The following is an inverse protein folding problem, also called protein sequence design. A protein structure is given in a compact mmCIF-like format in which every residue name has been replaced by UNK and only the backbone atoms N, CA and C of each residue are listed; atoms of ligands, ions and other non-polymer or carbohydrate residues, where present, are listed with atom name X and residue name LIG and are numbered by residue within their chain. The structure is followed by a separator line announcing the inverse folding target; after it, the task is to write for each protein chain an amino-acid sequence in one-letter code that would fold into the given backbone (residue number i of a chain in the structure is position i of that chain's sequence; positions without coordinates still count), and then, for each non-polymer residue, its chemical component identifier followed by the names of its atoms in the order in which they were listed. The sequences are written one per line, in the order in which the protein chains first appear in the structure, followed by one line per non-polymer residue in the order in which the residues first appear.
data_IF_184442123399
#
_entry.id   IF_184442123399
#
_cell.length_a   1.000
_cell.length_b   1.000
_cell.length_c   1.000
_cell.angle_alpha   90.00
_cell.angle_beta   90.00
_cell.angle_gamma   90.00
#
_symmetry.space_group_name_H-M   'P 1'
#
loop_
_entity.id
_entity.type
_entity.pdbx_description
1 polymer ?
#
# COMPACT_ATOMS: atom_id res chain seq x y z
N UNK A 1 23.95 10.51 -34.18
CA UNK A 1 24.49 10.26 -32.40
C UNK A 1 23.49 10.11 -31.38
N UNK A 2 22.42 10.41 -31.88
CA UNK A 2 20.88 10.51 -30.44
C UNK A 2 20.23 8.87 -30.46
N UNK A 3 20.71 8.41 -31.53
CA UNK A 3 20.31 6.51 -31.69
C UNK A 3 20.55 5.98 -29.81
N UNK A 4 21.99 5.94 -29.87
CA UNK A 4 22.73 5.87 -28.61
C UNK A 4 22.62 6.63 -27.76
N UNK A 5 22.12 7.70 -27.13
CA UNK A 5 21.77 7.98 -26.07
C UNK A 5 20.28 7.95 -25.56
N UNK A 6 19.61 7.49 -26.72
CA UNK A 6 17.87 7.66 -26.27
C UNK A 6 18.04 6.46 -25.80
N UNK A 7 18.84 5.13 -26.64
CA UNK A 7 18.97 3.83 -26.02
C UNK A 7 19.33 3.90 -24.76
N UNK A 8 20.30 4.67 -24.40
CA UNK A 8 21.06 4.88 -23.16
C UNK A 8 20.26 5.08 -21.58
N UNK A 9 19.34 6.40 -22.18
CA UNK A 9 18.38 6.58 -21.18
C UNK A 9 17.03 5.86 -21.23
N UNK A 10 16.56 5.21 -21.71
CA UNK A 10 16.11 4.17 -21.90
C UNK A 10 16.31 3.16 -21.02
N UNK A 11 17.26 2.33 -20.93
CA UNK A 11 17.77 1.25 -20.41
C UNK A 11 18.01 1.63 -19.06
N UNK A 12 18.39 2.94 -18.65
CA UNK A 12 18.22 4.10 -16.89
C UNK A 12 17.11 3.61 -16.35
N UNK A 13 16.25 3.93 -17.10
CA UNK A 13 14.42 4.43 -16.85
C UNK A 13 14.08 2.92 -16.65
N UNK A 14 14.21 1.73 -17.01
CA UNK A 14 13.72 0.75 -16.97
C UNK A 14 14.51 0.05 -15.87
N UNK A 15 15.66 0.23 -15.83
CA UNK A 15 16.51 -0.28 -14.09
C UNK A 15 16.14 0.63 -13.30
N UNK A 16 15.91 1.70 -13.00
CA UNK A 16 15.20 2.75 -12.18
C UNK A 16 13.53 2.26 -11.95
N UNK A 17 12.50 2.15 -12.53
CA UNK A 17 11.22 1.64 -12.85
C UNK A 17 11.18 -0.03 -12.12
N UNK A 18 11.88 -0.71 -12.41
CA UNK A 18 12.10 -2.43 -11.75
C UNK A 18 11.79 -2.59 -10.32
N UNK A 19 13.05 -1.99 -9.44
CA UNK A 19 13.27 -1.91 -8.20
C UNK A 19 11.90 -1.37 -7.58
N UNK A 20 11.47 -0.35 -7.99
CA UNK A 20 10.19 0.33 -7.28
C UNK A 20 9.03 -0.77 -7.91
N UNK A 21 8.79 -1.24 -8.79
CA UNK A 21 7.92 -2.47 -9.19
C UNK A 21 8.11 -3.36 -8.37
N UNK A 22 9.13 -4.18 -8.30
CA UNK A 22 9.03 -5.36 -7.00
C UNK A 22 8.59 -4.67 -5.67
N UNK A 23 8.94 -3.83 -5.37
CA UNK A 23 8.67 -3.32 -3.94
C UNK A 23 7.45 -3.48 -4.13
N UNK A 24 6.54 -2.62 -4.85
CA UNK A 24 5.22 -2.36 -5.01
C UNK A 24 4.12 -3.88 -4.92
N UNK A 25 4.97 -4.82 -5.55
CA UNK A 25 4.48 -6.12 -6.36
C UNK A 25 4.92 -6.94 -4.49
N UNK A 26 5.96 -6.95 -3.59
CA UNK A 26 6.47 -7.23 -2.71
C UNK A 26 5.58 -6.96 -1.14
N UNK A 27 5.27 -5.68 -1.43
CA UNK A 27 4.19 -5.23 -0.21
C UNK A 27 2.69 -5.63 -0.81
N UNK A 28 1.97 -5.88 -1.67
CA UNK A 28 1.08 -6.08 -2.11
C UNK A 28 0.98 -7.72 -1.78
N UNK A 29 1.56 -8.47 -2.20
CA UNK A 29 1.55 -9.69 -1.63
C UNK A 29 1.49 -9.82 -0.30
N UNK A 30 2.63 -9.68 0.84
CA UNK A 30 2.38 -9.46 2.11
C UNK A 30 1.33 -8.55 2.37
N UNK A 31 0.26 -8.11 2.28
CA UNK A 31 -0.68 -7.20 2.40
C UNK A 31 -1.80 -8.23 1.91
N UNK A 32 -1.45 -8.95 1.04
CA UNK A 32 -3.01 -9.73 0.35
C UNK A 32 -2.83 -11.25 1.36
N UNK A 33 -1.46 -11.80 1.70
CA UNK A 33 -1.12 -12.58 2.33
C UNK A 33 -1.33 -12.91 3.74
N UNK A 34 -1.08 -11.47 4.27
CA UNK A 34 -1.68 -11.48 5.71
C UNK A 34 -2.87 -10.95 5.94
N UNK A 35 -4.05 -10.68 4.97
CA UNK A 35 -4.88 -10.87 4.98
C UNK A 35 -5.77 -11.98 5.07
N UNK A 36 -5.15 -12.65 4.25
CA UNK A 36 -6.11 -14.49 4.15
C UNK A 36 -5.33 -15.92 4.74
N UNK A 37 -4.53 -15.15 5.39
CA UNK A 37 -3.86 -16.55 6.62
C UNK A 37 -4.50 -16.11 7.92
N UNK A 38 -4.89 -17.29 8.84
CA UNK A 38 -5.04 -17.10 10.24
C UNK A 38 -4.24 -16.71 10.98
N UNK A 39 -3.83 -15.85 11.36
CA UNK A 39 -3.25 -15.28 12.64
C UNK A 39 -3.69 -16.34 13.50
N UNK A 40 -2.64 -17.37 13.77
CA UNK A 40 -3.11 -17.92 15.35
C UNK A 40 -3.71 -17.32 16.91
N UNK A 41 -5.09 -17.49 17.00
CA UNK A 41 -5.65 -17.31 18.19
C UNK A 41 -4.65 -17.89 19.09
N UNK A 42 -3.70 -17.26 20.05
CA UNK A 42 -3.05 -17.53 21.03
C UNK A 42 -4.01 -17.09 22.07
N UNK A 43 -3.76 -18.69 22.65
CA UNK A 43 -5.05 -19.22 23.85
C UNK A 43 -5.57 -17.76 24.55
N UNK A 44 -7.30 -17.51 24.50
CA UNK A 44 -8.16 -16.69 25.13
C UNK A 44 -7.53 -16.35 26.11
N UNK A 45 -6.92 -16.33 26.84
CA UNK A 45 -6.29 -16.21 28.48
C UNK A 45 -6.07 -14.37 28.25
N UNK A 46 -7.05 -13.48 28.31
CA UNK A 46 -6.42 -12.24 28.11
C UNK A 46 -5.24 -12.14 29.24
N UNK A 47 -4.02 -11.82 28.01
CA UNK A 47 -3.34 -10.78 28.43
C UNK A 47 -1.79 -11.45 27.89
N UNK A 48 -1.73 -12.30 27.03
CA UNK A 48 -0.18 -12.13 26.52
C UNK A 48 -0.19 -12.43 25.20
N UNK A 49 -1.31 -11.72 24.43
CA UNK A 49 -0.80 -11.42 22.79
C UNK A 49 -0.30 -10.37 22.56
N UNK A 50 1.07 -11.02 22.08
CA UNK A 50 1.52 -9.59 21.09
C UNK A 50 1.43 -8.63 20.89
N UNK A 51 0.12 -8.49 20.49
CA UNK A 51 -0.59 -7.51 19.86
C UNK A 51 -1.20 -6.64 20.88
N UNK A 52 -1.82 -7.60 22.18
CA UNK A 52 -2.33 -6.79 23.21
C UNK A 52 -2.25 -5.27 23.55
N UNK A 53 -0.95 -4.85 24.04
CA UNK A 53 -0.32 -3.43 24.03
C UNK A 53 -0.94 -2.69 22.99
N UNK A 54 -1.33 -2.81 21.91
CA UNK A 54 -1.45 -2.01 21.07
C UNK A 54 -2.59 -1.73 20.64
N UNK A 55 -3.47 -2.82 20.76
CA UNK A 55 -5.06 -3.31 20.84
C UNK A 55 -5.43 -1.89 22.25
N UNK A 56 -4.33 -1.97 23.19
CA UNK A 56 -5.39 -0.64 24.24
C UNK A 56 -4.85 0.59 24.16
N UNK A 57 -3.92 0.70 22.96
CA UNK A 57 -3.55 2.05 22.47
C UNK A 57 -4.64 2.68 21.57
N UNK A 58 -5.30 1.67 21.15
CA UNK A 58 -6.55 2.13 19.88
C UNK A 58 -7.97 2.93 20.62
N UNK A 59 -8.18 4.71 19.91
CA UNK A 59 -9.16 4.95 20.81
C UNK A 59 -9.97 3.97 20.53
N UNK A 60 -11.55 4.03 21.35
CA UNK A 60 -12.42 3.22 21.57
C UNK A 60 -13.00 3.64 20.26
N UNK A 61 -13.94 2.09 19.82
CA UNK A 61 -14.43 2.41 18.16
C UNK A 61 -13.17 2.05 17.27
N UNK A 62 -11.90 2.12 17.40
CA UNK A 62 -11.16 1.53 16.26
C UNK A 62 -10.81 0.39 16.65
N UNK A 63 -11.10 -0.90 15.55
CA UNK A 63 -11.01 -2.42 15.25
C UNK A 63 -9.54 -2.48 15.20
N UNK A 64 -8.96 -3.64 15.55
CA UNK A 64 -7.79 -3.98 15.35
C UNK A 64 -7.21 -3.63 13.55
N UNK A 65 -7.90 -4.38 12.69
CA UNK A 65 -7.48 -3.86 11.76
C UNK A 65 -7.41 -3.07 10.98
N UNK A 66 -7.97 -1.80 11.25
CA UNK A 66 -7.98 -0.22 10.71
C UNK A 66 -6.67 0.23 10.65
N UNK A 67 -5.84 0.32 11.75
CA UNK A 67 -4.55 0.92 11.60
C UNK A 67 -3.77 0.20 9.63
N UNK A 68 -3.93 -1.44 10.21
CA UNK A 68 -3.21 -1.97 9.01
C UNK A 68 -3.77 -1.97 7.94
N UNK A 69 -5.16 -1.77 7.70
CA UNK A 69 -5.74 -1.16 6.34
C UNK A 69 -5.35 -0.09 5.90
N UNK A 70 -5.47 1.06 7.24
CA UNK A 70 -4.75 2.50 6.63
C UNK A 70 -3.50 1.90 6.37
N UNK A 71 -2.51 1.40 6.90
CA UNK A 71 -1.08 1.79 6.89
C UNK A 71 -0.65 0.68 5.18
N UNK A 72 -1.22 0.02 5.57
CA UNK A 72 -1.00 -1.11 4.29
C UNK A 72 -1.26 -0.87 2.84
N UNK A 73 -2.80 -0.10 2.28
CA UNK A 73 -3.37 0.63 1.71
C UNK A 73 -2.42 1.80 1.06
N UNK A 74 -1.69 2.47 2.48
CA UNK A 74 -0.86 3.78 2.43
C UNK A 74 0.51 3.33 1.70
N UNK A 75 0.73 2.31 2.16
CA UNK A 75 2.29 1.89 1.60
C UNK A 75 2.24 1.31 -0.09
N UNK A 76 1.04 0.43 -0.23
CA UNK A 76 0.97 0.39 -2.06
C UNK A 76 0.85 1.70 -2.67
N UNK A 77 -0.13 2.67 -2.29
CA UNK A 77 -0.17 3.53 -2.88
C UNK A 77 1.24 4.28 -3.43
N UNK A 78 1.66 4.99 -2.25
CA UNK A 78 3.17 5.19 -2.17
C UNK A 78 4.18 4.80 -2.94
N UNK A 79 4.10 3.37 -3.18
CA UNK A 79 5.12 2.87 -4.13
C UNK A 79 4.93 3.05 -5.81
N UNK A 80 2.93 2.84 -5.79
CA UNK A 80 2.96 2.78 -6.68
C UNK A 80 2.80 4.21 -7.83
N UNK A 81 3.20 5.37 -7.37
CA UNK A 81 3.24 6.53 -7.38
C UNK A 81 4.39 6.56 -8.60
N UNK A 82 5.81 6.16 -8.13
CA UNK A 82 6.75 5.97 -8.76
C UNK A 82 6.90 4.92 -9.85
N UNK A 83 6.39 4.01 -10.37
CA UNK A 83 5.96 3.37 -11.43
C UNK A 83 4.80 3.58 -12.30
N UNK A 84 4.06 4.60 -11.99
CA UNK A 84 2.30 5.37 -12.79
C UNK A 84 2.64 6.67 -13.77
N UNK A 85 2.00 6.33 -14.79
CA UNK A 85 2.46 7.79 -15.61
C UNK A 85 2.87 9.04 -15.32
N UNK A 86 3.59 9.99 -15.56
CA UNK A 86 3.81 10.85 -14.56
C UNK A 86 2.34 11.92 -14.44
N UNK A 87 2.75 13.07 -13.37
CA UNK A 87 1.01 14.06 -13.18
C UNK A 87 0.25 13.40 -12.56
N UNK A 88 -0.79 14.01 -12.54
CA UNK A 88 -2.30 13.87 -11.37
C UNK A 88 -2.75 12.41 -12.47
N UNK A 89 -2.58 12.05 -13.09
CA UNK A 89 -3.37 11.08 -14.06
C UNK A 89 -2.48 9.80 -12.95
N UNK A 90 -0.95 9.36 -13.32
CA UNK A 90 -0.86 8.49 -12.25
C UNK A 90 -0.74 8.46 -11.13
N UNK A 91 -0.72 9.33 -10.18
CA UNK A 91 -1.78 9.94 -9.07
C UNK A 91 -3.40 8.95 -8.70
N UNK A 92 -4.15 9.71 -9.86
CA UNK A 92 -4.98 9.01 -9.72
C UNK A 92 -5.43 7.50 -10.09
N UNK A 93 -4.55 6.43 -10.52
CA UNK A 93 -4.13 5.76 -10.72
C UNK A 93 -3.72 4.77 -10.04
N UNK A 94 -2.68 5.34 -9.02
CA UNK A 94 -2.28 4.74 -7.85
C UNK A 94 -2.93 4.14 -6.75
N UNK A 95 -3.66 5.90 -6.50
CA UNK A 95 -5.11 5.47 -5.53
C UNK A 95 -6.32 4.64 -5.82
N UNK A 96 -6.39 4.59 -7.10
CA UNK A 96 -7.29 3.87 -7.59
C UNK A 96 -7.31 2.23 -7.55
N UNK A 97 -6.16 1.98 -8.27
CA UNK A 97 -5.32 0.38 -7.67
C UNK A 97 -4.94 0.20 -6.88
N UNK A 98 -4.81 0.97 -5.46
CA UNK A 98 -4.52 0.62 -4.79
C UNK A 98 -6.08 0.25 -3.83
N UNK A 99 -6.95 1.16 -3.78
CA UNK A 99 -8.20 0.78 -3.50
C UNK A 99 -8.98 0.01 -4.04
N UNK A 100 -8.67 -0.14 -5.31
CA UNK A 100 -9.61 -1.19 -6.26
C UNK A 100 -8.67 -2.83 -5.70
N UNK A 101 -7.27 -2.89 -5.25
CA UNK A 101 -7.01 -4.06 -5.10
C UNK A 101 -7.07 -4.96 -3.07
N UNK A 102 -7.60 -3.37 -2.66
CA UNK A 102 -8.11 -3.64 -1.05
C UNK A 102 -9.45 -4.09 -1.04
N UNK A 103 -10.00 -3.67 -1.77
CA UNK A 103 -12.17 -3.80 -2.11
C UNK A 103 -11.40 -5.04 -2.83
N UNK A 104 -10.77 -5.75 -3.67
CA UNK A 104 -10.49 -6.94 -4.41
C UNK A 104 -10.56 -7.89 -2.81
N UNK A 105 -9.46 -7.72 -2.27
CA UNK A 105 -9.31 -8.20 -0.68
C UNK A 105 -10.39 -8.70 -0.42
N UNK A 106 -11.15 -7.90 0.12
CA UNK A 106 -12.48 -7.60 1.19
C UNK A 106 -13.63 -9.01 0.34
N UNK A 107 -13.10 -8.85 -0.68
CA UNK A 107 -14.29 -9.71 -1.57
C UNK A 107 -13.52 -11.04 -1.65
N UNK A 108 -12.38 -11.52 -1.55
CA UNK A 108 -11.95 -12.61 -1.17
C UNK A 108 -11.89 -13.20 -0.14
N UNK A 109 -11.99 -12.04 1.13
CA UNK A 109 -12.52 -12.53 2.69
C UNK A 109 -13.90 -12.79 2.85
N UNK A 110 -14.77 -12.57 2.07
CA UNK A 110 -15.91 -12.33 2.45
C UNK A 110 -16.61 -14.53 2.24
N UNK A 111 -16.12 -14.86 1.98
CA UNK A 111 -16.37 -16.28 2.05
C UNK A 111 -15.67 -17.10 3.14
N UNK A 112 -14.39 -16.49 3.72
CA UNK A 112 -13.61 -17.03 4.61
C UNK A 112 -14.36 -16.97 6.47
N UNK A 113 -14.50 -17.98 6.83
CA UNK A 113 -15.23 -18.57 7.82
C UNK A 113 -14.63 -17.45 8.96
N UNK A 114 -13.58 -16.95 9.11
CA UNK A 114 -13.13 -16.25 10.75
C UNK A 114 -12.86 -14.44 9.61
N UNK A 115 -13.23 -14.47 8.59
CA UNK A 115 -13.51 -13.03 7.81
C UNK A 115 -14.59 -12.87 7.63
N UNK A 116 -15.19 -11.11 7.01
CA UNK A 116 -16.37 -10.43 6.99
C UNK A 116 -16.31 -9.70 6.02
N UNK A 117 -16.66 -9.08 5.16
CA UNK A 117 -16.54 -7.96 4.49
C UNK A 117 -17.06 -6.65 4.80
N UNK A 118 -16.28 -5.99 5.21
CA UNK A 118 -16.82 -4.68 5.66
C UNK A 118 -16.98 -3.61 5.01
N UNK A 119 -18.04 -2.43 4.41
CA UNK A 119 -17.76 -1.37 3.78
C UNK A 119 -16.74 -0.73 4.06
N UNK A 120 -16.68 -0.23 6.06
CA UNK A 120 -15.98 0.31 6.51
C UNK A 120 -14.16 0.27 6.14
N UNK A 121 -13.55 -1.19 5.96
CA UNK A 121 -12.54 -1.50 6.10
C UNK A 121 -12.04 -0.64 4.82
N UNK A 122 -13.07 -1.23 3.84
CA UNK A 122 -12.93 -0.70 2.63
C UNK A 122 -12.70 0.96 1.94
N UNK A 123 -13.32 1.39 2.98
CA UNK A 123 -13.51 2.93 3.34
C UNK A 123 -12.01 3.60 3.43
N UNK A 124 -11.53 2.85 5.08
CA UNK A 124 -10.38 3.19 5.43
C UNK A 124 -9.14 2.55 4.10
N UNK A 125 -8.80 1.73 3.19
CA UNK A 125 -8.25 1.28 2.44
C UNK A 125 -8.14 2.54 1.32
N UNK A 126 -9.14 2.98 0.95
CA UNK A 126 -9.23 3.78 0.30
C UNK A 126 -8.76 5.32 0.63
N UNK A 127 -8.83 5.91 2.12
CA UNK A 127 -8.37 7.02 2.92
C UNK A 127 -6.73 6.84 2.81
N UNK A 128 -6.43 5.29 2.74
CA UNK A 128 -5.15 4.98 2.97
C UNK A 128 -4.19 5.40 2.00
N UNK A 129 -4.99 4.87 0.91
CA UNK A 129 -4.57 4.90 -0.27
C UNK A 129 -4.02 6.73 -0.82
N UNK A 130 -5.57 7.01 -0.60
CA UNK A 130 -5.17 8.69 -0.92
C UNK A 130 -3.94 9.88 -0.04
N UNK A 131 -3.88 9.10 1.13
CA UNK A 131 -2.70 9.73 2.31
C UNK A 131 -1.26 9.08 1.62
N UNK A 132 -1.29 7.92 1.36
CA UNK A 132 -0.09 7.28 0.65
C UNK A 132 0.24 7.58 -0.81
N UNK A 133 -0.30 7.69 -1.61
CA UNK A 133 -0.60 8.57 -2.65
C UNK A 133 0.43 9.79 -2.85
N UNK A 134 -0.18 10.72 -2.04
CA UNK A 134 0.16 12.06 -1.48
C UNK A 134 1.65 12.44 -0.74
N UNK A 135 2.05 11.14 -0.03
CA UNK A 135 3.52 10.88 0.50
C UNK A 135 4.33 10.70 -0.93
N UNK A 136 4.02 9.84 -1.62
CA UNK A 136 4.73 9.24 -2.82
C UNK A 136 5.24 10.40 -3.36
N UNK A 137 4.52 11.63 -3.70
CA UNK A 137 4.18 12.91 -4.16
C UNK A 137 5.45 12.95 -3.99
N UNK A 138 5.37 14.01 -2.60
CA UNK A 138 6.48 14.38 -2.13
C UNK A 138 7.92 13.58 -1.99
N UNK A 139 7.45 12.40 -2.20
CA UNK A 139 8.88 11.75 -2.28
C UNK A 139 9.93 11.70 -3.42
N UNK A 140 9.21 12.20 -4.73
CA UNK A 140 9.81 12.20 -6.04
C UNK A 140 10.38 13.32 -6.59
N UNK A 141 10.09 14.53 -5.54
CA UNK A 141 10.63 15.53 -5.51
C UNK A 141 11.81 16.04 -5.14
N UNK A 142 13.11 15.18 -5.05
CA UNK A 142 14.41 15.49 -4.20
C UNK A 142 15.64 16.16 -5.34
N UNK A 143 14.98 16.51 -6.32
CA UNK A 143 16.16 16.87 -7.34
C UNK A 143 15.80 18.32 -7.97
N UNK A 144 15.74 19.09 -7.85
CA UNK A 144 16.58 21.04 -8.11
C UNK A 144 17.15 21.77 -6.25
N UNK A 145 17.97 22.28 -6.51
CA UNK A 145 18.83 23.11 -7.80
C UNK A 145 20.52 22.78 -7.23
N UNK A 146 21.06 22.82 -8.66
CA UNK A 146 22.06 23.31 -8.64
C UNK A 146 22.35 24.36 -9.73
N UNK A 147 21.94 25.51 -10.27
CA UNK A 147 22.50 26.21 -11.46
C UNK A 147 24.08 26.55 -10.45
N UNK A 148 24.91 26.06 -11.22
CA UNK A 148 26.67 26.43 -11.08
C UNK A 148 26.61 26.92 -12.14
#
# INVERSE_FOLDING_TARGET
MTDRDDRERAVRRDRAVGPDRTKAIAAALAVFVGSVVPVPAGSSTSGDGLLDPVVATLPAGVGLTEPFHFAGYALIAALLVPVAPRGRRGVALAVVGAAAFGFGIELVQAPIPWRSFAWRDAGVNAVGAVVGAAVGTVTEDPQAPTSG
#
